data_IF_628230974510
#
_entry.id   IF_628230974510
#
_cell.length_a   1.000
_cell.length_b   1.000
_cell.length_c   1.000
_cell.angle_alpha   90.00
_cell.angle_beta   90.00
_cell.angle_gamma   90.00
#
_symmetry.space_group_name_H-M   'P 1'
#
loop_
_entity.id
_entity.type
_entity.pdbx_description
1 polymer ?
#
# COMPACT_ATOMS: atom_id res chain seq x y z
N UNK A 1 14.26 6.23 25.04
CA UNK A 1 12.57 6.15 25.60
C UNK A 1 11.84 5.31 24.65
N UNK A 2 11.15 4.40 25.50
CA UNK A 2 10.36 3.18 24.60
C UNK A 2 9.71 4.00 24.31
N UNK A 3 9.11 4.15 22.95
CA UNK A 3 7.86 4.57 22.09
C UNK A 3 6.69 3.00 22.84
N UNK A 4 5.58 3.54 23.96
CA UNK A 4 4.55 2.45 24.09
C UNK A 4 3.68 2.62 22.72
N UNK A 5 3.56 1.69 22.34
CA UNK A 5 2.81 0.40 21.41
C UNK A 5 1.50 0.52 21.90
N UNK A 6 0.99 1.53 21.89
CA UNK A 6 -0.80 1.87 22.28
C UNK A 6 -1.27 0.36 21.65
N UNK A 7 -1.96 -0.13 22.22
CA UNK A 7 -2.91 -0.96 22.15
C UNK A 7 -4.18 -1.07 20.89
N UNK A 8 -4.30 -1.20 19.73
CA UNK A 8 -5.14 -0.88 18.76
C UNK A 8 -6.26 -0.43 19.27
N UNK A 9 -7.15 0.66 19.23
CA UNK A 9 -7.87 1.22 19.35
C UNK A 9 -9.55 0.21 18.61
N UNK A 10 -10.69 0.49 19.35
CA UNK A 10 -12.18 -0.35 18.92
C UNK A 10 -12.13 -0.29 17.10
N UNK A 11 -11.92 0.86 17.08
CA UNK A 11 -12.18 1.43 15.39
C UNK A 11 -11.24 1.00 14.39
N UNK A 12 -9.49 0.93 14.83
CA UNK A 12 -8.99 0.33 14.01
C UNK A 12 -8.80 -1.35 13.75
N UNK A 13 -9.44 -2.01 15.08
CA UNK A 13 -9.55 -3.69 15.19
C UNK A 13 -10.85 -3.45 14.19
N UNK A 14 -11.71 -3.09 14.44
CA UNK A 14 -13.13 -3.19 13.33
C UNK A 14 -12.52 -3.13 12.14
N UNK A 15 -11.98 -2.16 11.49
CA UNK A 15 -10.89 -1.93 10.07
C UNK A 15 -10.02 -2.91 9.90
N UNK A 16 -9.26 -3.45 10.52
CA UNK A 16 -8.49 -4.45 10.34
C UNK A 16 -9.45 -5.81 10.47
N UNK A 17 -9.83 -6.73 10.48
CA UNK A 17 -11.06 -7.67 10.80
C UNK A 17 -11.86 -7.50 9.36
N UNK A 18 -12.89 -5.85 9.22
CA UNK A 18 -13.01 -5.64 7.97
C UNK A 18 -12.66 -5.83 6.39
N UNK A 19 -11.42 -5.29 6.69
CA UNK A 19 -10.42 -5.59 5.69
C UNK A 19 -9.92 -6.90 5.27
N UNK A 20 -9.91 -7.61 5.85
CA UNK A 20 -9.73 -9.00 6.36
C UNK A 20 -10.73 -9.68 5.00
N UNK A 21 -11.87 -9.53 5.70
CA UNK A 21 -13.09 -10.57 5.58
C UNK A 21 -13.43 -9.47 4.59
N UNK A 22 -13.78 -9.00 3.51
CA UNK A 22 -13.54 -8.14 2.65
C UNK A 22 -13.10 -8.68 1.62
N UNK A 23 -11.29 -8.71 1.84
CA UNK A 23 -10.58 -9.58 0.47
C UNK A 23 -10.87 -11.15 0.41
N UNK A 24 -11.38 -11.60 1.69
CA UNK A 24 -11.74 -12.80 1.51
C UNK A 24 -12.44 -13.05 0.80
N UNK A 25 -13.59 -12.78 1.15
CA UNK A 25 -15.20 -13.23 0.70
C UNK A 25 -15.95 -11.64 -0.26
N UNK A 26 -15.13 -10.98 -0.14
CA UNK A 26 -15.63 -9.93 -1.54
C UNK A 26 -16.93 -9.04 -0.49
N UNK A 27 -16.85 -7.39 -0.81
CA UNK A 27 -17.44 -6.57 -0.33
C UNK A 27 -18.65 -6.89 0.15
N UNK A 28 -19.71 -7.63 -1.53
CA UNK A 28 -21.19 -7.57 -0.68
C UNK A 28 -21.26 -9.25 0.12
N UNK A 29 -20.54 -10.26 -0.35
CA UNK A 29 -20.31 -11.56 0.96
C UNK A 29 -20.05 -11.53 2.59
N UNK A 30 -19.72 -9.89 2.97
CA UNK A 30 -19.99 -10.02 4.08
C UNK A 30 -20.92 -8.88 4.86
N UNK A 31 -21.33 -9.59 5.80
CA UNK A 31 -22.37 -8.43 6.74
C UNK A 31 -21.90 -7.75 8.19
N UNK A 32 -22.02 -6.69 8.58
CA UNK A 32 -21.53 -6.06 9.50
C UNK A 32 -21.86 -6.68 10.78
N UNK A 33 -23.04 -7.74 10.92
CA UNK A 33 -23.20 -8.29 12.01
C UNK A 33 -21.71 -9.47 12.42
N UNK A 34 -21.48 -9.91 11.33
CA UNK A 34 -20.05 -10.51 10.96
C UNK A 34 -18.49 -9.80 11.62
N UNK A 35 -18.97 -8.61 10.81
CA UNK A 35 -16.94 -7.94 11.30
C UNK A 35 -17.64 -7.54 13.17
N UNK A 36 -18.81 -7.16 13.05
CA UNK A 36 -19.19 -7.31 14.76
C UNK A 36 -18.57 -8.35 15.44
N UNK A 37 -19.03 -9.58 15.09
CA UNK A 37 -18.57 -10.90 15.86
C UNK A 37 -17.34 -11.08 15.75
N UNK A 38 -16.84 -10.78 14.67
CA UNK A 38 -14.96 -10.92 14.37
C UNK A 38 -14.49 -10.22 15.75
N UNK A 39 -14.89 -9.12 16.00
CA UNK A 39 -14.32 -8.09 16.97
C UNK A 39 -14.67 -8.49 18.34
N UNK A 40 -15.70 -9.31 18.53
CA UNK A 40 -16.55 -8.95 19.59
C UNK A 40 -17.46 -8.21 20.47
N UNK A 41 -17.91 -7.77 19.29
CA UNK A 41 -19.36 -6.67 19.43
C UNK A 41 -20.85 -6.80 18.98
N UNK A 42 -21.80 -6.35 19.01
CA UNK A 42 -23.35 -6.46 18.88
C UNK A 42 -23.03 -5.55 17.34
N UNK A 43 -23.93 -6.09 16.33
CA UNK A 43 -24.01 -5.33 15.17
C UNK A 43 -24.64 -3.53 15.85
N UNK A 44 -25.12 -3.83 16.52
CA UNK A 44 -25.96 -2.06 17.38
C UNK A 44 -24.40 -1.51 17.64
N UNK A 45 -23.64 -2.14 18.09
CA UNK A 45 -22.46 -1.79 18.94
C UNK A 45 -21.79 -1.38 17.82
N UNK A 46 -21.32 -2.26 16.67
CA UNK A 46 -20.48 -1.70 15.72
C UNK A 46 -21.01 -0.17 14.72
N UNK A 47 -22.16 -0.29 14.42
CA UNK A 47 -22.86 1.71 14.05
C UNK A 47 -22.57 2.70 14.72
N UNK A 48 -22.18 2.64 16.37
CA UNK A 48 -21.23 3.44 16.74
C UNK A 48 -20.14 4.11 16.29
N UNK A 49 -19.25 3.29 15.65
CA UNK A 49 -18.42 3.46 15.07
C UNK A 49 -18.48 3.69 13.56
N UNK A 50 -19.55 3.12 13.13
CA UNK A 50 -18.89 2.83 11.68
C UNK A 50 -20.37 3.04 10.97
N UNK A 51 -20.84 4.05 10.38
CA UNK A 51 -22.39 4.07 9.48
C UNK A 51 -22.89 2.69 8.97
N UNK A 52 -21.96 2.06 8.39
CA UNK A 52 -22.19 0.51 7.45
C UNK A 52 -21.03 0.37 6.47
N UNK A 53 -20.56 -0.71 6.26
CA UNK A 53 -19.57 -0.99 5.68
C UNK A 53 -18.51 0.08 4.40
N UNK A 54 -19.71 0.47 3.65
CA UNK A 54 -19.41 1.50 2.61
C UNK A 54 -18.39 2.79 2.96
N UNK A 55 -18.45 2.49 4.73
CA UNK A 55 -18.18 4.00 5.23
C UNK A 55 -16.52 3.05 5.49
N UNK A 56 -16.57 1.95 6.19
CA UNK A 56 -15.08 1.03 6.13
C UNK A 56 -14.68 0.96 5.45
N UNK A 57 -15.20 0.66 4.42
CA UNK A 57 -14.31 0.33 3.22
C UNK A 57 -13.49 2.20 2.39
N UNK A 58 -14.43 2.66 2.48
CA UNK A 58 -13.77 4.24 2.74
C UNK A 58 -12.91 4.72 3.01
N UNK A 59 -12.83 4.75 4.39
CA UNK A 59 -11.67 4.60 5.42
C UNK A 59 -10.66 3.95 5.13
N UNK A 60 -10.61 2.88 4.74
CA UNK A 60 -9.57 1.42 4.33
C UNK A 60 -8.96 2.16 3.28
N UNK A 61 -9.55 2.64 2.57
CA UNK A 61 -9.05 2.86 0.91
C UNK A 61 -8.17 4.40 0.51
N UNK A 62 -9.20 5.30 1.28
CA UNK A 62 -8.27 6.08 1.87
C UNK A 62 -7.45 6.67 2.21
N UNK A 63 -7.29 5.43 3.50
CA UNK A 63 -6.35 5.84 4.96
C UNK A 63 -5.27 5.41 4.76
N UNK A 64 -5.14 4.18 3.61
CA UNK A 64 -4.17 3.55 3.44
C UNK A 64 -3.70 4.63 2.07
N UNK A 65 -4.07 4.86 1.55
CA UNK A 65 -3.15 5.98 0.29
C UNK A 65 -2.67 6.92 0.86
N UNK A 66 -3.42 7.40 2.18
CA UNK A 66 -3.15 8.79 2.75
C UNK A 66 -1.51 8.22 3.44
N UNK A 67 -1.67 7.18 4.21
CA UNK A 67 -0.61 6.90 4.94
C UNK A 67 0.92 6.00 4.32
N UNK A 68 0.42 5.83 2.69
CA UNK A 68 1.58 5.68 2.09
C UNK A 68 2.22 7.16 1.42
N UNK A 69 1.64 7.91 1.31
CA UNK A 69 1.98 9.47 0.55
C UNK A 69 2.47 10.29 1.98
N UNK A 70 2.32 9.81 3.01
CA UNK A 70 2.43 10.43 4.21
C UNK A 70 4.17 9.73 4.55
N UNK A 71 4.28 8.36 4.59
CA UNK A 71 5.31 8.11 4.80
C UNK A 71 6.28 8.14 3.74
N UNK A 72 6.29 8.32 2.17
CA UNK A 72 6.93 8.86 1.46
C UNK A 72 7.38 10.33 1.51
N UNK A 73 6.14 10.68 2.10
CA UNK A 73 6.97 12.29 2.42
C UNK A 73 7.91 12.61 3.36
N UNK A 74 7.56 11.40 4.98
CA UNK A 74 8.61 11.80 6.07
C UNK A 74 10.06 11.14 5.44
N UNK A 75 9.91 10.21 4.76
CA UNK A 75 11.03 9.52 3.84
C UNK A 75 12.02 10.22 3.35
N UNK A 76 11.27 10.84 2.28
CA UNK A 76 12.02 12.21 1.77
C UNK A 76 12.72 13.22 2.42
N UNK A 77 11.75 13.70 3.46
CA UNK A 77 12.29 14.93 4.33
C UNK A 77 13.76 14.16 5.23
N UNK A 78 13.32 13.33 6.01
CA UNK A 78 14.37 12.76 6.73
C UNK A 78 15.78 12.28 5.89
N UNK A 79 15.62 11.93 4.49
CA UNK A 79 16.79 11.46 3.89
C UNK A 79 17.97 12.73 4.79
N UNK A 80 18.91 11.79 4.58
CA UNK A 80 20.69 12.49 5.08
C UNK A 80 20.90 12.96 3.08
N UNK A 81 21.21 14.30 3.20
CA UNK A 81 21.52 14.54 1.79
C UNK A 81 23.03 14.38 1.81
N UNK A 82 24.11 13.66 2.36
CA UNK A 82 25.15 12.40 2.33
C UNK A 82 24.63 11.44 1.89
N UNK A 83 23.64 10.47 1.97
CA UNK A 83 22.95 9.69 2.02
C UNK A 83 22.54 9.36 0.08
N UNK A 84 22.39 10.43 -0.69
CA UNK A 84 22.08 10.73 -1.70
C UNK A 84 20.68 10.22 -2.49
N UNK A 85 20.09 10.52 -3.59
CA UNK A 85 18.77 9.70 -4.17
C UNK A 85 18.61 8.24 -3.87
N UNK A 86 19.81 7.59 -4.29
CA UNK A 86 19.64 5.96 -3.63
C UNK A 86 19.54 5.11 -2.70
N UNK A 87 19.73 6.03 -1.96
CA UNK A 87 19.32 5.82 -0.47
C UNK A 87 17.99 6.16 -0.23
N UNK A 88 17.37 7.31 -0.73
CA UNK A 88 16.21 7.76 -0.86
C UNK A 88 14.98 6.69 -1.65
N UNK A 89 15.23 6.66 -2.81
CA UNK A 89 15.00 5.36 -3.45
C UNK A 89 14.45 3.96 -2.50
N UNK A 90 16.22 3.39 -2.15
CA UNK A 90 15.54 2.08 -1.25
C UNK A 90 14.99 2.39 -0.20
N UNK A 91 14.70 3.67 0.40
CA UNK A 91 13.87 3.28 1.40
C UNK A 91 12.46 3.93 1.12
N UNK A 92 12.22 4.18 0.05
CA UNK A 92 10.75 4.36 -0.76
C UNK A 92 10.53 2.63 -0.99
N UNK A 93 11.22 2.00 -1.81
CA UNK A 93 11.06 0.40 -1.45
C UNK A 93 10.78 -0.19 -0.41
N UNK A 94 11.62 -0.32 0.09
CA UNK A 94 11.52 -0.56 1.87
C UNK A 94 9.91 -0.26 2.49
N UNK A 95 9.63 0.67 2.21
CA UNK A 95 8.33 1.49 2.75
C UNK A 95 6.91 0.82 2.05
N UNK A 96 7.23 0.27 0.76
CA UNK A 96 6.22 0.05 0.27
C UNK A 96 6.17 -1.52 -0.46
N UNK A 97 7.04 -2.38 0.31
CA UNK A 97 7.38 -3.55 0.74
C UNK A 97 6.78 -4.15 1.96
N UNK A 98 6.66 -3.05 2.69
CA UNK A 98 6.38 -3.50 4.32
C UNK A 98 4.85 -3.35 3.94
N UNK A 99 4.52 -1.83 3.71
CA UNK A 99 2.67 -2.15 2.69
C UNK A 99 2.13 -3.37 2.40
N UNK A 100 3.32 -3.29 1.47
CA UNK A 100 2.35 -5.13 0.74
C UNK A 100 2.72 -6.34 1.01
N UNK A 101 3.52 -6.36 1.99
CA UNK A 101 3.61 -7.47 3.43
C UNK A 101 2.74 -7.63 4.03
N UNK A 102 2.42 -6.35 5.06
CA UNK A 102 1.53 -6.53 5.86
C UNK A 102 0.17 -5.98 5.93
N UNK A 103 -0.19 -5.23 4.91
CA UNK A 103 -1.11 -5.00 4.62
C UNK A 103 -1.85 -5.66 3.68
N UNK A 104 -1.67 -6.50 2.44
CA UNK A 104 -2.02 -7.72 1.34
C UNK A 104 -3.84 -7.19 1.49
N UNK A 105 -4.44 -7.32 2.59
CA UNK A 105 -5.87 -7.48 1.91
C UNK A 105 -6.08 -5.99 1.37
N UNK A 106 -5.31 -4.53 1.60
CA UNK A 106 -5.91 -3.59 1.34
C UNK A 106 -5.02 -3.60 -0.39
N UNK A 107 -4.35 -4.18 -0.90
CA UNK A 107 -3.91 -4.37 -2.11
C UNK A 107 -5.38 -5.02 -3.14
N UNK A 108 -5.90 -6.01 -2.43
CA UNK A 108 -6.89 -6.98 -3.17
C UNK A 108 -8.06 -5.82 -2.79
N UNK A 109 -8.46 -4.86 -1.96
CA UNK A 109 -9.31 -4.07 -2.15
C UNK A 109 -9.44 -3.21 -2.93
N UNK A 110 -8.47 -2.89 -2.55
CA UNK A 110 -7.79 -1.67 -3.85
C UNK A 110 -8.16 -1.76 -5.40
N UNK A 111 -7.72 -2.84 -5.39
CA UNK A 111 -7.80 -3.47 -7.11
C UNK A 111 -9.37 -4.01 -7.58
N UNK A 112 -9.96 -4.57 -6.37
CA UNK A 112 -11.34 -4.83 -6.54
C UNK A 112 -12.38 -3.65 -6.23
N UNK A 113 -13.07 -3.06 -5.52
CA UNK A 113 -13.41 -2.13 -4.68
C UNK A 113 -13.42 -0.61 -5.12
N UNK A 114 -12.51 -0.24 -5.34
CA UNK A 114 -12.26 1.45 -5.68
C UNK A 114 -13.56 1.98 -6.42
N UNK A 115 -13.88 1.24 -7.27
CA UNK A 115 -14.98 1.62 -8.30
C UNK A 115 -16.32 1.83 -7.29
N UNK A 116 -16.51 1.10 -5.86
CA UNK A 116 -17.39 0.70 -5.10
C UNK A 116 -17.74 2.52 -4.70
N UNK A 117 -16.82 3.11 -4.22
CA UNK A 117 -16.54 4.56 -3.31
C UNK A 117 -17.76 5.44 -3.89
N UNK A 118 -18.39 5.99 -3.19
CA UNK A 118 -18.50 7.41 -3.72
C UNK A 118 -17.43 8.36 -4.40
N UNK A 119 -18.30 8.87 -5.23
CA UNK A 119 -17.19 9.41 -6.12
C UNK A 119 -16.32 10.90 -5.45
N UNK A 120 -16.58 11.44 -4.24
CA UNK A 120 -15.72 12.24 -3.46
C UNK A 120 -14.37 11.21 -2.97
N UNK A 121 -15.00 10.18 -2.52
CA UNK A 121 -13.70 9.43 -1.72
C UNK A 121 -12.87 8.55 -2.58
N UNK A 122 -13.03 8.16 -4.26
CA UNK A 122 -12.72 7.94 -5.06
C UNK A 122 -11.87 9.19 -5.96
N UNK A 123 -12.13 10.25 -6.29
CA UNK A 123 -11.65 11.20 -6.53
C UNK A 123 -10.39 11.12 -5.32
N UNK A 124 -10.21 11.52 -4.15
CA UNK A 124 -9.40 11.63 -2.93
C UNK A 124 -8.43 10.77 -3.17
N UNK A 125 -8.81 9.06 -3.31
CA UNK A 125 -8.15 8.12 -3.25
C UNK A 125 -7.00 8.14 -4.74
N UNK A 126 -7.81 8.84 -5.63
CA UNK A 126 -7.10 8.67 -7.16
C UNK A 126 -5.73 10.13 -7.03
N UNK A 127 -6.49 10.58 -5.82
CA UNK A 127 -5.59 12.46 -5.82
C UNK A 127 -4.48 12.03 -5.46
N UNK A 128 -4.25 11.26 -3.87
CA UNK A 128 -3.58 10.72 -3.22
C UNK A 128 -2.13 9.93 -3.68
N UNK A 129 -3.01 9.09 -4.34
CA UNK A 129 -1.94 8.39 -5.56
C UNK A 129 -1.30 9.00 -6.51
N UNK A 130 -1.95 9.90 -7.22
CA UNK A 130 -1.01 10.61 -7.87
C UNK A 130 0.04 11.29 -7.29
N UNK A 131 -0.41 11.92 -6.14
CA UNK A 131 0.98 12.40 -5.44
C UNK A 131 1.81 11.35 -5.28
N UNK A 132 1.71 10.09 -4.46
CA UNK A 132 2.44 9.51 -4.03
C UNK A 132 3.67 8.68 -5.42
N UNK A 133 2.97 8.89 -6.50
CA UNK A 133 3.64 7.99 -8.07
C UNK A 133 4.08 9.42 -8.48
N UNK A 134 4.03 10.90 -8.08
CA UNK A 134 4.99 11.71 -8.88
C UNK A 134 6.10 11.92 -7.88
N UNK A 135 6.01 11.44 -6.04
CA UNK A 135 7.30 11.77 -5.48
C UNK A 135 8.40 10.57 -6.00
N UNK A 136 7.98 9.10 -6.50
CA UNK A 136 8.67 8.14 -6.51
C UNK A 136 8.91 8.68 -8.48
N UNK A 137 8.74 9.25 -9.24
CA UNK A 137 9.20 10.00 -10.69
C UNK A 137 9.76 10.77 -9.98
N UNK A 138 9.88 11.21 -9.15
CA UNK A 138 10.83 12.20 -9.01
C UNK A 138 12.22 11.73 -8.44
N UNK A 139 12.26 10.98 -7.34
CA UNK A 139 13.29 10.14 -7.15
C UNK A 139 13.96 9.13 -8.07
N UNK A 140 13.33 8.65 -8.94
CA UNK A 140 13.71 7.71 -10.10
C UNK A 140 14.64 8.61 -10.77
N UNK A 141 14.32 9.85 -11.23
CA UNK A 141 14.83 10.59 -12.06
C UNK A 141 15.92 11.21 -11.49
N UNK A 142 16.31 11.42 -10.40
CA UNK A 142 17.49 11.84 -9.77
C UNK A 142 18.34 10.68 -9.58
N UNK A 143 18.23 9.51 -9.80
CA UNK A 143 19.03 8.23 -9.50
C UNK A 143 18.61 7.82 -11.07
N UNK A 144 18.35 7.93 -12.08
CA UNK A 144 18.21 7.64 -13.15
C UNK A 144 18.22 8.20 -14.36
N UNK A 145 18.62 9.96 -14.21
CA UNK A 145 18.57 11.09 -14.86
C UNK A 145 18.89 10.70 -16.27
N UNK A 146 18.74 9.71 -17.52
CA UNK A 146 18.66 8.89 -18.75
C UNK A 146 17.22 8.98 -19.05
N UNK A 147 16.53 8.42 -18.30
CA UNK A 147 15.09 8.34 -18.42
C UNK A 147 14.65 9.43 -18.51
N UNK A 148 13.64 9.38 -19.51
CA UNK A 148 12.52 10.10 -19.79
C UNK A 148 10.89 10.65 -18.62
N UNK A 149 10.68 11.31 -18.17
CA UNK A 149 9.54 11.46 -17.51
C UNK A 149 8.44 10.11 -17.60
N UNK A 150 8.05 10.09 -18.94
CA UNK A 150 6.75 8.78 -19.37
C UNK A 150 7.82 7.58 -19.22
N UNK A 151 8.78 7.44 -19.53
CA UNK A 151 9.54 6.29 -19.12
C UNK A 151 9.95 5.69 -17.62
N UNK A 152 10.13 7.03 -16.86
CA UNK A 152 10.43 6.77 -15.07
C UNK A 152 8.91 6.64 -14.82
N UNK A 153 7.80 6.77 -15.18
CA UNK A 153 6.78 7.07 -14.60
C UNK A 153 6.14 5.37 -15.03
N UNK A 154 6.37 4.95 -16.05
CA UNK A 154 6.06 3.17 -16.80
C UNK A 154 6.62 2.73 -15.84
N UNK A 155 8.32 2.59 -15.36
CA UNK A 155 8.76 1.91 -14.39
C UNK A 155 8.28 2.21 -13.07
N UNK A 156 7.70 3.00 -12.77
CA UNK A 156 7.28 3.46 -10.90
C UNK A 156 5.90 2.41 -11.31
N UNK A 157 5.14 2.66 -12.02
CA UNK A 157 4.09 1.94 -12.49
C UNK A 157 3.70 -0.05 -12.27
N UNK A 158 5.33 -0.25 -13.23
CA UNK A 158 5.42 -1.23 -13.06
C UNK A 158 6.04 -2.24 -11.97
N UNK A 159 6.88 -1.26 -11.31
CA UNK A 159 7.30 -1.21 -9.88
C UNK A 159 6.60 -1.96 -8.68
N UNK A 160 5.04 -0.73 -8.92
CA UNK A 160 4.35 -1.60 -7.72
C UNK A 160 3.45 -2.40 -8.17
N UNK A 161 3.21 -3.01 -9.21
CA UNK A 161 2.81 -4.15 -10.03
C UNK A 161 3.30 -5.22 -9.57
N UNK A 162 4.84 -5.06 -9.48
CA UNK A 162 5.81 -6.25 -9.18
C UNK A 162 5.12 -6.29 -7.50
N UNK A 163 5.35 -5.21 -6.76
CA UNK A 163 5.53 -5.13 -5.21
C UNK A 163 3.98 -5.40 -4.74
N UNK A 164 3.11 -5.16 -5.31
CA UNK A 164 1.78 -5.19 -4.72
C UNK A 164 1.28 -6.69 -5.35
N UNK A 165 1.84 -7.39 -5.91
CA UNK A 165 2.04 -9.18 -6.28
C UNK A 165 1.57 -9.44 -5.19
N UNK A 166 2.10 -9.45 -4.13
CA UNK A 166 2.29 -10.28 -2.86
C UNK A 166 0.84 -10.75 -2.34
N UNK A 167 -0.30 -10.43 -2.33
CA UNK A 167 -1.36 -10.93 -2.08
C UNK A 167 -1.85 -12.66 -3.18
N UNK A 168 -1.29 -12.68 -4.17
CA UNK A 168 -1.10 -13.45 -5.24
C UNK A 168 0.37 -14.77 -4.86
N UNK A 169 0.85 -14.24 -3.95
CA UNK A 169 2.31 -15.37 -3.80
C UNK A 169 1.87 -16.11 -2.28
N UNK A 170 1.62 -17.02 -2.50
CA UNK A 170 1.72 -18.16 -1.15
C UNK A 170 0.33 -18.47 -0.68
N UNK A 171 -0.49 -19.07 -1.33
CA UNK A 171 -1.30 -19.57 -1.12
C UNK A 171 -1.39 -20.73 -0.97
N UNK A 172 0.19 -21.82 -0.90
CA UNK A 172 0.43 -22.68 -0.88
C UNK A 172 1.77 -23.13 0.06
N UNK A 173 2.10 -22.43 0.80
CA UNK A 173 2.61 -22.52 2.25
C UNK A 173 4.21 -22.63 1.57
N UNK A 174 4.74 -22.21 0.17
CA UNK A 174 5.75 -22.50 -0.15
C UNK A 174 7.07 -21.17 -0.06
N UNK A 175 6.32 -20.08 0.86
CA UNK A 175 6.91 -18.53 0.64
C UNK A 175 8.18 -18.53 1.62
N UNK A 176 9.22 -18.00 0.82
CA UNK A 176 10.36 -17.82 2.39
C UNK A 176 10.06 -17.11 2.79
N UNK A 177 10.49 -17.08 4.70
CA UNK A 177 10.06 -15.92 5.29
C UNK A 177 9.79 -14.32 4.88
N UNK A 178 9.34 -14.21 5.64
CA UNK A 178 8.91 -12.33 5.61
C UNK A 178 10.12 -11.56 5.10
N UNK A 179 11.42 -11.68 5.84
CA UNK A 179 12.96 -10.81 5.56
C UNK A 179 13.05 -11.43 3.86
N UNK A 180 13.13 -12.78 3.90
CA UNK A 180 13.99 -13.47 2.62
C UNK A 180 12.77 -12.99 1.39
N UNK A 181 11.76 -12.67 1.79
CA UNK A 181 10.53 -12.04 0.55
C UNK A 181 10.69 -10.72 0.51
N UNK A 182 11.13 -10.04 1.46
CA UNK A 182 11.09 -8.82 1.68
C UNK A 182 12.44 -7.88 0.99
N UNK A 183 13.56 -8.78 0.84
CA UNK A 183 15.11 -8.71 0.24
C UNK A 183 14.82 -8.91 -1.42
N UNK A 184 14.13 -9.96 -1.62
CA UNK A 184 13.89 -10.44 -3.03
C UNK A 184 13.31 -9.51 -3.85
N UNK A 185 12.04 -8.61 -3.22
CA UNK A 185 11.29 -7.73 -3.46
C UNK A 185 11.78 -6.19 -3.61
N UNK A 186 12.59 -6.04 -2.95
CA UNK A 186 13.71 -5.32 -3.31
C UNK A 186 14.79 -5.36 -4.06
N UNK A 187 15.05 -5.95 -4.47
CA UNK A 187 16.54 -6.49 -5.41
C UNK A 187 15.87 -6.79 -6.92
N UNK A 188 14.19 -7.15 -6.99
CA UNK A 188 13.53 -7.29 -8.09
C UNK A 188 13.01 -5.78 -8.64
N UNK A 189 12.49 -5.20 -7.49
CA UNK A 189 12.60 -3.57 -7.62
C UNK A 189 13.57 -2.33 -8.11
N UNK A 190 14.71 -2.70 -7.83
CA UNK A 190 16.31 -1.80 -7.95
C UNK A 190 16.47 -2.79 -9.48
N UNK A 191 16.58 -3.86 -9.66
CA UNK A 191 16.91 -4.04 -10.78
C UNK A 191 16.16 -3.99 -12.38
N UNK A 192 14.56 -4.04 -11.63
CA UNK A 192 13.95 -3.32 -12.67
C UNK A 192 13.95 -1.71 -12.96
N UNK A 193 14.07 -1.06 -12.20
CA UNK A 193 14.55 0.37 -12.18
C UNK A 193 15.91 0.62 -13.07
N UNK A 194 16.60 -0.07 -12.53
CA UNK A 194 18.12 -0.45 -13.38
C UNK A 194 17.59 -0.81 -15.05
N UNK A 195 17.29 -1.78 -15.14
CA UNK A 195 16.75 -2.04 -16.60
C UNK A 195 16.18 -0.98 -17.24
N UNK A 196 15.47 -0.13 -17.15
CA UNK A 196 14.59 0.73 -17.56
C UNK A 196 15.51 1.39 -17.95
N UNK A 197 16.59 2.29 -17.52
CA UNK A 197 17.46 2.67 -17.94
C UNK A 197 18.45 2.37 -19.15
N UNK A 198 18.37 1.14 -19.64
CA UNK A 198 18.91 0.91 -20.71
C UNK A 198 18.22 0.77 -22.04
N UNK A 199 19.36 1.49 -23.01
CA UNK A 199 18.39 1.25 -24.44
C UNK A 199 17.67 -0.43 -24.67
N UNK A 200 16.09 0.07 -25.17
CA UNK A 200 15.76 -0.61 -25.82
C UNK A 200 16.53 -1.02 -26.98
N UNK A 201 17.47 -2.22 -27.24
CA UNK A 201 17.82 -2.37 -28.58
C UNK A 201 16.50 -2.59 -29.62
N UNK A 202 16.67 -2.19 -30.56
CA UNK A 202 15.88 -1.60 -31.86
C UNK A 202 16.26 -3.01 -32.77
#
# INVERSE_FOLDING_TARGET
>A
MATRTDAPTRREQILKEAARLFAERGFHGVGVDEIGAAVGISGPGLYRHFPGKDAMLAELLVGISGRLLTGAKRRLAEADAVAGPEAVLDSFIEGHIDFALDDRPLITLHDRELDRLRDSDRKLVRQLQRQYVELWVGVVREVHPALSEPAARSAVHSVFGLLNSTPHLGRRGVLPGRGATAELLHRMARGAFASAESPVAG
#
